data_IF_824605834725
#
_entry.id   IF_824605834725
#
_cell.length_a   1.000
_cell.length_b   1.000
_cell.length_c   1.000
_cell.angle_alpha   90.00
_cell.angle_beta   90.00
_cell.angle_gamma   90.00
#
_symmetry.space_group_name_H-M   'P 1'
#
loop_
_entity.id
_entity.type
_entity.pdbx_description
1 polymer ?
#
# COMPACT_ATOMS: atom_id res chain seq x y z
N UNK A 1 -7.48 -8.66 20.95
CA UNK A 1 -8.95 -8.70 21.10
C UNK A 1 -9.28 -7.53 22.05
N UNK A 2 -9.08 -7.44 23.37
CA UNK A 2 -9.16 -6.44 24.19
C UNK A 2 -8.93 -5.52 23.92
N UNK A 3 -7.52 -5.14 23.82
CA UNK A 3 -7.45 -3.72 23.36
C UNK A 3 -7.42 -3.15 22.21
N UNK A 4 -8.10 -3.63 21.15
CA UNK A 4 -8.83 -3.16 19.74
C UNK A 4 -10.03 -2.88 20.12
N UNK A 5 -11.02 -3.79 20.65
CA UNK A 5 -12.16 -3.47 21.43
C UNK A 5 -12.60 -2.42 22.17
N UNK A 6 -10.45 -1.94 22.80
CA UNK A 6 -11.44 -0.92 23.76
C UNK A 6 -11.32 0.45 23.55
N UNK A 7 -10.21 0.55 22.35
CA UNK A 7 -9.70 1.46 21.60
C UNK A 7 -10.84 1.70 21.03
N UNK A 8 -11.70 0.86 20.35
CA UNK A 8 -13.35 1.90 19.67
C UNK A 8 -14.19 1.81 20.41
N UNK A 9 -14.20 1.37 21.66
CA UNK A 9 -15.03 2.24 22.59
C UNK A 9 -14.98 3.07 22.99
N UNK A 10 -13.57 3.83 22.86
CA UNK A 10 -12.83 4.78 23.31
C UNK A 10 -13.47 6.11 22.33
N UNK A 11 -12.82 5.44 20.94
CA UNK A 11 -13.48 6.17 19.78
C UNK A 11 -14.80 6.46 20.09
N UNK A 12 -15.73 5.64 20.10
CA UNK A 12 -17.48 5.74 20.38
C UNK A 12 -17.43 7.08 21.15
N UNK A 13 -16.60 6.87 22.42
CA UNK A 13 -17.11 7.83 24.07
C UNK A 13 -16.48 9.32 23.39
N UNK A 14 -15.78 9.49 22.60
CA UNK A 14 -15.54 10.63 21.87
C UNK A 14 -16.28 11.40 20.74
N UNK A 15 -17.09 10.56 20.46
CA UNK A 15 -17.78 10.64 19.24
C UNK A 15 -16.82 10.74 17.96
N UNK A 16 -15.98 9.74 17.62
CA UNK A 16 -15.25 9.48 16.58
C UNK A 16 -15.81 8.26 15.99
N UNK A 17 -16.93 8.76 14.97
CA UNK A 17 -17.36 7.58 14.14
C UNK A 17 -16.81 7.53 12.72
N UNK A 18 -15.67 7.70 12.89
CA UNK A 18 -14.83 6.92 11.17
C UNK A 18 -13.49 6.27 11.96
N UNK A 19 -12.90 5.47 11.49
CA UNK A 19 -11.53 4.59 11.93
C UNK A 19 -11.23 4.28 10.65
N UNK A 20 -10.04 4.63 10.49
CA UNK A 20 -9.49 3.80 9.44
C UNK A 20 -7.73 2.80 9.44
N UNK A 21 -7.60 2.24 9.61
CA UNK A 21 -6.92 1.03 9.96
C UNK A 21 -6.42 -0.12 8.94
N UNK A 22 -5.25 -0.15 9.20
CA UNK A 22 -4.19 -1.32 8.22
C UNK A 22 -4.82 -2.76 9.08
N UNK A 23 -5.63 -3.25 7.73
CA UNK A 23 -6.09 -5.15 8.17
C UNK A 23 -4.71 -6.15 7.93
N UNK A 24 -4.46 -6.64 8.95
CA UNK A 24 -3.26 -7.79 8.32
C UNK A 24 -4.31 -8.58 8.31
N UNK A 25 -3.59 -9.65 7.47
CA UNK A 25 -4.13 -10.90 7.01
C UNK A 25 -3.99 -11.78 7.95
N UNK A 26 -2.90 -12.23 9.38
CA UNK A 26 -2.98 -12.65 10.00
C UNK A 26 -3.72 -12.62 11.14
N UNK A 27 -4.50 -11.15 11.13
CA UNK A 27 -5.37 -10.11 12.23
C UNK A 27 -6.76 -10.90 11.90
N UNK A 28 -7.18 -10.65 10.11
CA UNK A 28 -7.93 -11.04 9.83
C UNK A 28 -8.47 -12.70 10.40
N UNK A 29 -7.49 -13.85 9.69
CA UNK A 29 -7.31 -15.02 9.96
C UNK A 29 -7.88 -15.27 11.71
N UNK A 30 -7.51 -14.65 12.29
CA UNK A 30 -7.14 -15.29 14.07
C UNK A 30 -8.63 -14.30 14.11
N UNK A 31 -9.67 -13.67 13.41
CA UNK A 31 -10.41 -13.42 13.46
C UNK A 31 -10.36 -11.82 14.73
N UNK A 32 -9.24 -11.19 14.24
CA UNK A 32 -9.46 -10.13 15.26
C UNK A 32 -10.50 -8.71 14.91
N UNK A 33 -10.64 -8.74 13.92
CA UNK A 33 -11.84 -8.20 13.18
C UNK A 33 -13.90 -8.22 13.40
N UNK A 34 -13.50 -9.78 13.58
CA UNK A 34 -14.79 -10.01 14.36
C UNK A 34 -15.84 -9.36 14.94
N UNK A 35 -17.18 -9.11 13.91
CA UNK A 35 -17.99 -8.16 14.44
C UNK A 35 -17.86 -6.19 14.45
N UNK A 36 -16.48 -6.33 13.75
CA UNK A 36 -16.55 -4.94 13.53
C UNK A 36 -17.29 -4.74 12.02
N UNK A 37 -18.28 -3.13 12.19
CA UNK A 37 -18.73 -2.92 10.58
C UNK A 37 -18.13 -2.16 9.77
N UNK A 38 -17.12 -3.11 9.04
CA UNK A 38 -16.13 -2.85 8.01
C UNK A 38 -17.20 -2.08 6.87
N UNK A 39 -17.42 -1.42 6.33
CA UNK A 39 -18.51 -0.37 5.43
C UNK A 39 -17.34 -0.01 4.13
N UNK A 40 -15.96 -0.12 4.30
CA UNK A 40 -15.10 0.46 3.06
C UNK A 40 -13.98 -0.59 3.28
N UNK A 41 -13.62 -1.17 2.52
CA UNK A 41 -12.11 -1.91 2.41
C UNK A 41 -11.63 -1.80 0.83
N UNK A 42 -10.33 -1.47 0.91
CA UNK A 42 -9.16 -1.25 -0.48
C UNK A 42 -8.02 -2.19 0.01
N UNK A 43 -8.00 -3.13 -1.75
CA UNK A 43 -6.99 -3.71 -1.77
C UNK A 43 -6.02 -3.36 -2.80
N UNK A 44 -4.87 -3.32 -2.25
CA UNK A 44 -4.20 -2.59 -2.60
C UNK A 44 -2.85 -3.51 -3.76
N UNK A 45 -2.30 -4.02 -3.27
CA UNK A 45 -1.55 -5.05 -4.05
C UNK A 45 -1.83 -6.29 -3.70
N UNK A 46 -1.19 -7.44 -3.95
CA UNK A 46 -0.66 -8.88 -3.32
C UNK A 46 0.36 -9.35 -3.99
N UNK A 47 1.38 -9.65 -3.13
CA UNK A 47 2.81 -10.13 -3.38
C UNK A 47 3.11 -10.98 -2.38
N UNK A 48 3.99 -11.42 -2.33
CA UNK A 48 4.86 -12.93 -1.48
C UNK A 48 5.13 -12.13 0.22
N UNK A 49 4.34 -12.49 1.48
CA UNK A 49 4.68 -12.63 2.42
C UNK A 49 3.65 -13.33 3.58
N UNK A 50 4.30 -13.50 4.53
CA UNK A 50 3.33 -13.82 5.69
C UNK A 50 3.52 -15.52 5.21
N UNK A 51 4.11 -16.00 4.18
CA UNK A 51 4.21 -17.51 4.07
C UNK A 51 4.82 -18.56 5.18
N UNK A 52 5.18 -18.16 6.09
CA UNK A 52 5.27 -18.38 7.47
C UNK A 52 4.70 -18.80 8.39
N UNK A 53 3.62 -18.44 8.35
CA UNK A 53 1.97 -18.57 8.41
C UNK A 53 0.88 -18.97 7.83
N UNK A 54 0.93 -18.17 6.62
CA UNK A 54 -0.28 -18.62 5.41
C UNK A 54 0.32 -20.09 4.65
N UNK A 55 1.37 -20.64 4.78
CA UNK A 55 1.57 -21.39 3.89
C UNK A 55 1.79 -20.91 2.25
N UNK A 56 1.09 -20.47 1.58
CA UNK A 56 0.82 -20.69 -0.12
C UNK A 56 0.30 -18.78 0.02
N UNK A 57 0.15 -18.70 -1.38
CA UNK A 57 -0.15 -17.27 -1.55
C UNK A 57 -1.18 -17.27 -2.06
N UNK A 58 -2.02 -18.59 -2.23
CA UNK A 58 -3.52 -18.56 -2.24
C UNK A 58 -4.04 -18.58 -0.58
N UNK A 59 -3.76 -19.23 0.30
CA UNK A 59 -4.41 -18.76 1.96
C UNK A 59 -3.75 -17.27 1.95
N UNK A 60 -3.01 -17.39 2.00
CA UNK A 60 -2.72 -15.48 2.28
C UNK A 60 -3.85 -14.36 1.38
N UNK A 61 -4.08 -14.84 0.26
CA UNK A 61 -5.26 -14.08 -0.09
C UNK A 61 -6.31 -14.34 0.35
N UNK A 62 -6.51 -15.89 0.54
CA UNK A 62 -8.08 -16.00 0.70
C UNK A 62 -8.23 -15.19 2.20
N UNK A 63 -7.30 -15.16 3.47
CA UNK A 63 -7.37 -14.94 4.14
C UNK A 63 -7.70 -13.48 4.44
N UNK A 64 -7.53 -12.72 3.64
CA UNK A 64 -7.28 -11.00 3.54
C UNK A 64 -8.63 -11.28 2.96
N UNK A 65 -9.30 -11.67 1.99
CA UNK A 65 -10.87 -11.98 1.44
C UNK A 65 -11.37 -12.03 2.89
N UNK A 66 -11.70 -12.68 3.53
CA UNK A 66 -12.11 -12.98 4.61
C UNK A 66 -12.79 -11.40 5.48
N UNK A 67 -12.19 -10.71 4.94
CA UNK A 67 -12.23 -9.03 5.80
C UNK A 67 -13.57 -8.52 4.86
N UNK A 68 -14.22 -8.97 3.49
CA UNK A 68 -14.97 -8.34 3.27
C UNK A 68 -16.35 -9.54 2.63
N UNK A 69 -16.30 -10.81 3.02
CA UNK A 69 -17.56 -12.12 3.49
C UNK A 69 -18.28 -11.54 4.16
N UNK A 70 -18.44 -10.14 5.21
CA UNK A 70 -19.75 -9.93 6.29
C UNK A 70 -20.25 -9.32 5.21
N UNK A 71 -21.78 -9.25 5.69
CA UNK A 71 -22.89 -8.26 4.61
C UNK A 71 -22.34 -6.41 5.55
N UNK A 72 -22.88 -5.92 4.49
CA UNK A 72 -23.01 -4.35 4.78
C UNK A 72 -21.82 -3.38 4.36
N UNK A 73 -20.72 -4.01 3.07
CA UNK A 73 -19.69 -3.55 2.51
C UNK A 73 -20.09 -2.53 1.72
N UNK A 74 -20.03 -1.38 1.44
CA UNK A 74 -20.26 0.02 0.96
C UNK A 74 -19.91 0.90 -0.21
N UNK A 75 -18.06 0.18 0.24
CA UNK A 75 -17.49 0.90 -0.61
C UNK A 75 -16.36 -0.23 -0.59
N UNK A 76 -16.18 -0.46 -2.22
CA UNK A 76 -14.77 -1.65 -2.19
C UNK A 76 -13.86 -0.95 -3.21
N UNK A 77 -12.32 -0.61 -3.13
CA UNK A 77 -11.61 -0.04 -4.09
C UNK A 77 -10.20 -1.23 -4.37
N UNK A 78 -9.79 -1.21 -5.59
CA UNK A 78 -9.30 -2.17 -5.72
C UNK A 78 -8.38 -2.18 -6.88
N UNK A 79 -6.83 -2.84 -6.61
CA UNK A 79 -5.87 -2.55 -8.04
C UNK A 79 -6.48 -3.45 -9.17
N UNK A 80 -6.71 -2.93 -10.38
CA UNK A 80 -7.35 -3.61 -11.26
C UNK A 80 -6.54 -4.34 -12.03
N UNK A 81 -5.21 -3.64 -12.16
CA UNK A 81 -3.87 -3.95 -13.02
C UNK A 81 -3.43 -5.21 -12.47
N UNK A 82 -3.67 -5.74 -10.96
CA UNK A 82 -3.42 -6.99 -10.19
C UNK A 82 -4.13 -8.00 -10.58
N UNK A 83 -4.14 -8.98 -11.33
CA UNK A 83 -4.44 -10.33 -11.72
C UNK A 83 -5.61 -10.91 -11.21
N UNK A 84 -4.60 -11.33 -9.64
CA UNK A 84 -5.24 -12.12 -8.38
C UNK A 84 -6.92 -11.01 -8.11
N UNK A 85 -6.83 -9.84 -8.10
CA UNK A 85 -8.19 -9.21 -7.94
C UNK A 85 -9.06 -9.08 -8.93
N UNK A 86 -9.16 -8.74 -10.43
CA UNK A 86 -9.75 -9.22 -11.07
C UNK A 86 -11.04 -10.02 -11.50
N UNK A 87 -11.16 -11.22 -11.20
CA UNK A 87 -11.85 -12.17 -11.19
C UNK A 87 -12.80 -12.01 -9.70
N UNK A 88 -11.89 -12.12 -8.73
CA UNK A 88 -12.50 -12.14 -7.54
C UNK A 88 -13.79 -11.00 -7.02
N UNK A 89 -13.62 -9.76 -7.38
CA UNK A 89 -13.61 -8.57 -7.22
C UNK A 89 -14.91 -8.13 -7.85
N UNK A 90 -14.94 -9.07 -9.43
CA UNK A 90 -16.07 -8.49 -10.26
C UNK A 90 -17.28 -8.79 -9.76
N UNK A 91 -17.99 -9.77 -8.51
CA UNK A 91 -18.66 -10.39 -8.01
C UNK A 91 -19.09 -10.39 -6.58
N UNK A 92 -17.90 -8.83 -6.39
CA UNK A 92 -18.48 -8.61 -4.97
C UNK A 92 -20.21 -7.79 -4.61
N UNK A 93 -20.56 -8.33 -3.29
CA UNK A 93 -21.38 -7.36 -2.89
C UNK A 93 -21.77 -6.36 -2.63
N UNK A 94 -20.25 -5.71 -2.74
CA UNK A 94 -20.31 -3.72 -2.24
C UNK A 94 -21.28 -3.44 -3.05
N UNK A 95 -21.93 -2.44 -2.71
CA UNK A 95 -22.66 -1.14 -3.06
C UNK A 95 -22.24 -0.70 -4.62
N UNK A 96 -20.78 -0.15 -3.98
CA UNK A 96 -20.02 0.60 -4.95
C UNK A 96 -18.81 0.02 -4.86
N UNK A 97 -17.78 -0.54 -6.17
CA UNK A 97 -16.74 -0.76 -6.80
C UNK A 97 -16.05 -0.21 -7.28
N UNK A 98 -15.03 0.15 -6.96
CA UNK A 98 -14.26 1.09 -7.88
C UNK A 98 -13.11 0.44 -7.94
N UNK A 99 -12.72 0.21 -9.67
CA UNK A 99 -11.53 -0.28 -9.74
C UNK A 99 -10.33 0.70 -10.42
N UNK A 100 -9.47 1.01 -10.02
CA UNK A 100 -8.25 1.80 -10.23
C UNK A 100 -7.10 1.05 -10.76
N UNK A 101 -6.79 1.77 -12.02
CA UNK A 101 -5.87 1.56 -12.97
C UNK A 101 -4.75 2.43 -14.00
N UNK A 102 -3.51 1.44 -14.33
CA UNK A 102 -2.66 2.60 -15.17
C UNK A 102 -2.67 1.77 -16.66
N UNK A 103 -3.26 1.15 -16.94
CA UNK A 103 -3.37 -0.11 -18.13
C UNK A 103 -4.53 0.11 -19.04
N UNK A 104 -5.95 0.23 -18.32
CA UNK A 104 -7.06 -0.36 -18.41
C UNK A 104 -7.32 1.45 -18.37
N UNK A 105 -8.41 1.79 -19.74
CA UNK A 105 -8.72 3.53 -19.87
C UNK A 105 -10.03 3.50 -19.06
N UNK A 106 -11.12 2.14 -19.18
CA UNK A 106 -11.88 1.69 -18.56
C UNK A 106 -12.48 1.65 -17.50
N UNK A 107 -11.01 1.50 -16.31
CA UNK A 107 -11.12 1.73 -15.13
C UNK A 107 -12.07 3.13 -14.42
N UNK A 108 -12.62 2.97 -13.74
CA UNK A 108 -13.70 3.71 -13.28
C UNK A 108 -12.65 4.93 -12.25
N UNK A 109 -11.36 4.50 -12.09
CA UNK A 109 -10.21 5.32 -12.01
C UNK A 109 -9.34 4.72 -12.63
N UNK A 110 -8.98 5.97 -13.90
CA UNK A 110 -7.72 5.56 -14.53
C UNK A 110 -6.58 6.90 -14.50
N UNK A 111 -5.59 6.79 -14.43
CA UNK A 111 -4.59 7.07 -14.46
C UNK A 111 -2.90 7.27 -14.84
N UNK A 112 -2.68 8.44 -15.30
CA UNK A 112 -1.28 8.06 -16.21
C UNK A 112 -0.08 9.38 -15.27
N UNK A 113 1.06 8.69 -15.23
CA UNK A 113 2.02 9.22 -14.88
C UNK A 113 2.48 10.26 -16.00
N UNK A 114 3.14 12.02 -15.80
CA UNK A 114 3.41 12.43 -16.77
C UNK A 114 4.66 12.87 -16.53
N UNK A 115 4.95 13.14 -15.69
CA UNK A 115 6.42 13.39 -14.66
C UNK A 115 7.08 13.08 -13.37
N UNK A 116 7.66 12.82 -13.46
CA UNK A 116 8.74 13.00 -11.36
C UNK A 116 9.63 13.46 -11.57
N UNK A 117 9.59 14.16 -10.90
CA UNK A 117 10.74 15.38 -10.83
C UNK A 117 11.93 14.90 -9.63
N UNK A 118 12.93 15.71 -10.47
CA UNK A 118 14.38 15.42 -8.93
C UNK A 118 14.55 15.43 -7.12
N UNK A 119 13.08 16.37 -7.39
CA UNK A 119 12.74 16.83 -5.97
C UNK A 119 11.48 15.95 -5.71
N UNK A 120 10.91 14.85 -6.10
CA UNK A 120 10.29 13.66 -5.99
C UNK A 120 8.61 14.56 -5.66
N UNK A 121 8.60 15.31 -6.81
CA UNK A 121 7.36 15.58 -7.21
C UNK A 121 7.00 14.61 -8.49
N UNK A 122 5.51 14.14 -8.23
CA UNK A 122 4.74 13.22 -9.16
C UNK A 122 3.96 13.91 -9.77
N UNK A 123 4.00 14.47 -11.08
CA UNK A 123 2.75 15.21 -11.92
C UNK A 123 2.27 14.05 -12.48
N UNK A 124 0.78 13.74 -12.61
CA UNK A 124 0.12 13.01 -12.90
C UNK A 124 -1.49 13.42 -13.32
N UNK A 125 -2.31 12.91 -14.70
CA UNK A 125 -3.56 13.18 -14.76
C UNK A 125 -4.24 11.90 -14.38
N UNK A 126 -5.60 12.17 -14.30
CA UNK A 126 -6.61 11.02 -13.93
C UNK A 126 -7.86 11.20 -13.99
N UNK A 127 -8.40 10.15 -15.17
CA UNK A 127 -10.09 10.04 -14.89
C UNK A 127 -10.65 9.11 -14.48
N UNK A 128 -11.65 10.26 -13.80
CA UNK A 128 -12.96 9.21 -12.75
C UNK A 128 -13.89 9.28 -12.94
N UNK A 129 -14.96 8.57 -12.24
CA UNK A 129 -16.14 8.85 -12.80
C UNK A 129 -17.03 10.38 -11.97
N UNK A 130 -16.19 11.03 -11.26
CA UNK A 130 -16.55 12.65 -10.93
C UNK A 130 -15.39 13.40 -12.09
N UNK A 131 -14.63 13.35 -13.15
CA UNK A 131 -14.40 14.36 -13.60
C UNK A 131 -12.66 13.69 -14.00
N UNK A 132 -12.50 14.88 -14.52
CA UNK A 132 -11.05 14.64 -15.39
C UNK A 132 -9.92 15.65 -14.09
N UNK A 133 -9.11 15.29 -13.60
CA UNK A 133 -7.85 16.23 -12.65
C UNK A 133 -6.78 15.62 -13.54
N UNK A 134 -5.83 17.11 -12.86
CA UNK A 134 -4.11 16.97 -13.19
C UNK A 134 -3.70 17.58 -11.94
N UNK A 135 -2.44 16.86 -10.83
CA UNK A 135 -2.37 17.08 -10.35
C UNK A 135 -0.54 17.16 -9.84
N UNK A 136 0.15 17.99 -8.63
CA UNK A 136 1.17 17.54 -8.67
C UNK A 136 1.16 17.33 -7.27
N UNK A 137 2.20 16.02 -6.90
CA UNK A 137 2.10 15.78 -5.39
C UNK A 137 3.59 15.29 -4.87
N UNK A 138 3.75 15.41 -3.72
CA UNK A 138 4.89 15.50 -3.92
C UNK A 138 5.52 14.59 -2.82
N UNK A 139 5.07 13.08 -3.03
CA UNK A 139 4.95 12.21 -3.31
C UNK A 139 5.65 10.86 -3.76
N UNK A 140 6.70 11.23 -4.30
CA UNK A 140 7.94 10.71 -4.84
C UNK A 140 7.72 9.53 -5.56
N UNK A 141 6.69 8.36 -5.09
CA UNK A 141 6.63 7.31 -6.43
C UNK A 141 5.46 7.39 -7.09
N UNK A 142 5.21 6.10 -7.93
CA UNK A 142 4.14 5.78 -8.81
C UNK A 142 3.43 5.26 -7.90
N UNK A 143 3.61 4.06 -6.99
CA UNK A 143 2.76 3.92 -6.52
C UNK A 143 2.34 4.71 -4.76
N UNK A 144 2.62 5.71 -4.83
CA UNK A 144 2.15 6.21 -3.78
C UNK A 144 0.77 7.07 -4.51
N UNK A 145 0.90 7.41 -5.72
CA UNK A 145 -0.29 7.74 -6.85
C UNK A 145 -1.31 6.93 -6.39
N UNK A 146 -1.12 5.75 -6.94
CA UNK A 146 -2.01 4.73 -6.69
C UNK A 146 -2.56 4.51 -5.78
N UNK A 147 -1.81 4.57 -3.99
CA UNK A 147 -1.62 4.93 -2.58
C UNK A 147 -2.90 5.89 -2.36
N UNK A 148 -2.88 7.59 -3.05
CA UNK A 148 -3.54 8.32 -3.31
C UNK A 148 -4.82 8.23 -3.85
N UNK A 149 -4.81 8.09 -4.94
CA UNK A 149 -6.07 7.74 -5.62
C UNK A 149 -7.20 6.53 -5.00
N UNK A 150 -6.57 5.41 -4.60
CA UNK A 150 -7.39 4.87 -4.00
C UNK A 150 -7.96 5.28 -2.01
N UNK A 151 -7.43 6.40 -1.70
CA UNK A 151 -8.15 7.34 -0.52
C UNK A 151 -9.34 7.68 -1.41
N UNK A 152 -9.38 8.33 -2.35
CA UNK A 152 -10.64 9.41 -3.04
C UNK A 152 -12.10 8.78 -2.93
N UNK A 153 -12.46 7.51 -3.58
CA UNK A 153 -13.43 6.91 -3.21
C UNK A 153 -14.41 6.89 -1.94
N UNK A 154 -13.10 6.83 -0.81
CA UNK A 154 -13.31 6.55 0.43
C UNK A 154 -14.00 8.12 1.06
N UNK A 155 -12.88 9.03 0.47
CA UNK A 155 -13.16 10.36 0.96
C UNK A 155 -14.48 11.22 0.49
N UNK A 156 -14.85 10.41 -1.14
CA UNK A 156 -16.31 11.50 -1.41
C UNK A 156 -17.55 10.07 -0.90
N UNK A 157 -17.14 9.08 -0.28
CA UNK A 157 -18.33 8.47 0.23
C UNK A 157 -18.06 8.87 1.99
N UNK A 158 -17.60 9.50 2.77
CA UNK A 158 -17.79 10.30 3.99
C UNK A 158 -17.98 11.91 3.86
N UNK A 159 -18.35 12.03 2.03
CA UNK A 159 -18.52 13.52 2.26
C UNK A 159 -17.84 14.47 1.75
N UNK A 160 -16.83 13.85 1.58
CA UNK A 160 -15.57 14.99 1.19
C UNK A 160 -15.76 15.08 -0.70
N UNK A 161 -15.57 16.34 -1.14
CA UNK A 161 -15.64 17.01 -2.22
C UNK A 161 -14.57 16.74 -3.00
N UNK A 162 -14.75 16.62 -4.26
CA UNK A 162 -13.58 15.93 -5.44
C UNK A 162 -12.69 17.15 -5.63
N UNK A 163 -12.81 17.90 -6.05
CA UNK A 163 -12.12 19.23 -6.34
C UNK A 163 -11.40 19.01 -5.11
N UNK A 164 -11.87 19.91 -3.61
CA UNK A 164 -11.56 19.82 -2.59
C UNK A 164 -10.27 18.89 -2.27
N UNK A 165 -10.63 17.36 -2.83
CA UNK A 165 -9.41 16.14 -2.34
C UNK A 165 -7.76 16.77 -3.47
N UNK A 166 -8.09 16.68 -4.81
CA UNK A 166 -7.42 17.64 -5.63
C UNK A 166 -6.80 18.29 -5.44
N UNK A 167 -7.15 19.69 -4.93
CA UNK A 167 -6.72 20.81 -4.40
C UNK A 167 -5.58 20.70 -3.41
N UNK A 168 -5.89 19.64 -2.14
CA UNK A 168 -5.25 19.59 -1.20
C UNK A 168 -3.89 18.92 -1.59
N UNK A 169 -3.99 18.03 -2.62
CA UNK A 169 -2.79 16.86 -2.85
C UNK A 169 -1.18 17.80 -3.25
N UNK A 170 -1.81 19.12 -3.51
CA UNK A 170 0.09 19.90 -3.46
C UNK A 170 0.68 19.49 -2.03
N UNK A 171 -0.01 19.63 -0.90
CA UNK A 171 0.32 20.13 0.15
C UNK A 171 0.40 18.65 1.14
N UNK A 172 0.66 17.56 0.38
CA UNK A 172 0.47 16.29 0.83
C UNK A 172 1.76 15.60 1.76
N UNK A 173 1.76 15.47 2.56
CA UNK A 173 2.96 14.64 3.75
C UNK A 173 2.85 13.41 3.35
N UNK A 174 4.43 12.63 2.81
CA UNK A 174 4.13 11.20 2.99
C UNK A 174 4.18 11.01 4.43
N UNK A 175 3.74 9.70 4.92
CA UNK A 175 4.03 8.92 6.07
C UNK A 175 5.36 8.67 6.49
N UNK A 176 5.83 8.63 6.99
CA UNK A 176 7.26 8.58 7.91
C UNK A 176 7.45 6.71 7.28
N UNK A 177 8.62 6.44 6.93
CA UNK A 177 9.19 5.47 6.04
C UNK A 177 8.20 4.87 4.93
N UNK A 178 7.74 6.40 4.20
CA UNK A 178 7.67 5.24 2.86
C UNK A 178 8.12 5.99 1.60
N UNK A 179 9.16 5.95 1.25
CA UNK A 179 10.21 6.57 0.72
C UNK A 179 10.43 8.50 0.95
N UNK A 180 10.35 8.14 2.35
CA UNK A 180 10.45 9.32 3.20
C UNK A 180 12.11 9.87 2.61
N UNK A 181 12.20 11.30 2.14
CA UNK A 181 13.34 11.54 1.46
C UNK A 181 13.92 12.49 3.04
N UNK A 182 15.16 12.22 3.48
CA UNK A 182 15.78 13.06 4.14
C UNK A 182 16.06 14.18 3.91
N UNK A 183 15.46 15.20 4.51
CA UNK A 183 15.76 16.87 4.02
C UNK A 183 17.09 17.07 3.62
N UNK A 184 17.42 17.82 2.44
CA UNK A 184 18.54 18.20 2.49
C UNK A 184 19.98 16.80 1.72
N UNK A 185 19.66 15.46 1.74
CA UNK A 185 19.95 14.28 1.37
C UNK A 185 19.40 13.81 0.49
N UNK A 186 20.36 13.11 -0.41
CA UNK A 186 19.60 11.62 -1.23
C UNK A 186 19.87 10.54 0.00
N UNK A 187 18.66 10.88 0.79
CA UNK A 187 18.84 9.57 1.62
C UNK A 187 17.02 9.37 1.74
N UNK A 188 16.94 8.36 1.10
CA UNK A 188 15.34 7.90 1.28
C UNK A 188 15.24 6.62 2.49
N UNK A 189 14.18 6.40 3.33
CA UNK A 189 13.61 5.95 4.23
C UNK A 189 12.58 4.88 3.58
N UNK A 190 12.46 3.95 3.78
CA UNK A 190 11.39 3.09 3.52
C UNK A 190 11.09 1.77 4.15
N UNK A 191 9.96 1.23 4.02
CA UNK A 191 9.64 0.03 5.14
C UNK A 191 9.63 -1.30 4.34
N UNK A 192 10.08 -0.94 3.21
CA UNK A 192 10.10 -2.24 2.34
C UNK A 192 11.15 -3.44 3.14
N UNK A 193 10.32 -4.60 3.01
CA UNK A 193 10.45 -5.65 3.64
C UNK A 193 10.26 -7.45 2.92
N UNK A 194 10.06 -7.31 1.34
CA UNK A 194 9.66 -8.21 0.51
C UNK A 194 10.25 -7.81 -0.40
N UNK A 195 10.47 -8.73 -1.47
CA UNK A 195 11.27 -8.59 -2.95
C UNK A 195 10.54 -7.26 -3.00
N UNK A 196 9.02 -7.31 -3.86
CA UNK A 196 8.25 -6.31 -4.26
C UNK A 196 8.76 -4.74 -3.70
N UNK A 197 8.74 -4.59 -2.90
CA UNK A 197 8.50 -3.52 -2.51
C UNK A 197 9.80 -3.39 -2.33
N UNK A 198 11.37 -4.00 -2.24
CA UNK A 198 12.56 -3.37 -2.27
C UNK A 198 12.72 -3.10 -3.71
N UNK A 199 12.07 -3.54 -4.84
CA UNK A 199 12.11 -3.37 -6.47
C UNK A 199 11.54 -2.03 -6.58
N UNK A 200 10.29 -2.24 -5.86
CA UNK A 200 9.73 -0.74 -6.31
C UNK A 200 10.14 0.81 -5.61
N UNK A 201 10.89 -0.24 -4.95
CA UNK A 201 11.33 1.52 -4.02
C UNK A 201 12.84 1.69 -4.46
N UNK A 202 13.58 1.01 -5.16
CA UNK A 202 14.82 0.77 -6.21
C UNK A 202 14.29 1.49 -7.57
N UNK A 203 13.32 0.97 -8.11
CA UNK A 203 13.19 1.44 -9.75
C UNK A 203 12.73 2.84 -9.20
N UNK A 204 11.68 3.09 -8.11
CA UNK A 204 11.53 4.95 -7.44
C UNK A 204 12.16 5.53 -7.47
N UNK A 205 13.69 5.06 -6.95
CA UNK A 205 14.82 6.37 -6.91
C UNK A 205 15.52 6.22 -7.81
N UNK A 206 15.69 5.22 -8.64
CA UNK A 206 16.36 5.48 -9.82
C UNK A 206 15.98 6.55 -10.93
N UNK A 207 14.17 6.31 -11.20
CA UNK A 207 13.77 6.95 -11.57
C UNK A 207 14.17 8.67 -11.44
N UNK A 208 14.67 8.77 -10.53
CA UNK A 208 15.14 10.31 -9.63
C UNK A 208 16.02 11.09 -10.26
N UNK A 209 17.27 9.95 -10.44
CA UNK A 209 18.66 10.37 -10.59
C UNK A 209 19.10 9.19 -11.15
N UNK A 210 20.16 9.77 -11.88
CA UNK A 210 21.21 9.36 -12.62
C UNK A 210 22.36 8.81 -11.72
N UNK A 211 22.26 9.07 -10.17
CA UNK A 211 23.44 8.71 -9.42
C UNK A 211 23.17 7.37 -8.79
N UNK A 212 24.64 6.96 -8.83
CA UNK A 212 24.50 5.17 -7.94
C UNK A 212 23.65 5.20 -6.57
N UNK A 213 23.30 4.08 -6.66
CA UNK A 213 22.00 3.41 -5.86
C UNK A 213 22.90 2.87 -4.73
N UNK A 214 23.06 3.04 -3.54
CA UNK A 214 23.55 2.13 -2.52
C UNK A 214 22.21 1.82 -1.49
N UNK A 215 22.09 0.48 -1.68
CA UNK A 215 20.81 0.01 -0.80
C UNK A 215 21.15 -0.56 0.52
N UNK A 216 20.64 -0.32 1.79
CA UNK A 216 21.04 -0.71 3.02
C UNK A 216 19.72 -1.68 3.29
N UNK A 217 19.95 -2.66 3.76
CA UNK A 217 18.43 -4.10 4.35
C UNK A 217 18.62 -4.73 5.02
N UNK A 218 17.70 -5.10 5.62
CA UNK A 218 17.49 -6.86 6.35
C UNK A 218 16.96 -7.19 6.32
N UNK A 219 16.79 -8.47 6.87
CA UNK A 219 15.87 -9.39 6.69
C UNK A 219 15.56 -9.79 8.26
N UNK A 220 13.94 -9.58 8.71
CA UNK A 220 14.11 -10.16 10.04
C UNK A 220 13.92 -12.19 10.56
N UNK A 221 14.36 -12.15 11.38
CA UNK A 221 14.63 -13.17 11.78
C UNK A 221 13.24 -13.82 12.50
N UNK A 222 12.90 -15.16 12.22
CA UNK A 222 11.78 -16.36 12.32
C UNK A 222 10.61 -15.81 11.60
N UNK A 223 10.98 -15.72 10.42
CA UNK A 223 9.78 -14.94 9.18
C UNK A 223 9.92 -15.59 8.06
N UNK A 224 9.07 -15.26 7.14
CA UNK A 224 9.48 -16.07 5.55
C UNK A 224 11.12 -16.58 5.22
N UNK A 225 11.69 -17.32 5.67
CA UNK A 225 13.28 -16.94 4.96
C UNK A 225 13.71 -17.35 3.63
N UNK A 226 12.39 -17.41 2.83
CA UNK A 226 12.54 -18.14 1.46
C UNK A 226 12.59 -16.62 0.39
N UNK A 227 11.82 -15.79 1.30
CA UNK A 227 11.95 -14.15 0.58
C UNK A 227 13.13 -13.66 0.64
N UNK A 228 14.33 -14.28 1.90
CA UNK A 228 15.58 -13.43 1.76
C UNK A 228 16.76 -14.00 0.51
N UNK A 229 16.77 -14.67 -0.28
CA UNK A 229 17.19 -14.86 -1.43
C UNK A 229 16.53 -13.86 -2.54
N UNK A 230 15.12 -13.98 -2.76
CA UNK A 230 14.53 -12.99 -3.77
C UNK A 230 14.84 -11.45 -3.61
N UNK A 231 15.19 -11.49 -1.85
CA UNK A 231 15.21 -9.68 -1.85
C UNK A 231 16.90 -9.35 -2.32
N UNK A 232 17.42 -10.34 -2.09
CA UNK A 232 18.82 -10.22 -2.58
C UNK A 232 19.26 -10.36 -4.06
N UNK A 233 18.67 -11.23 -4.70
CA UNK A 233 18.78 -11.11 -6.11
C UNK A 233 17.75 -9.80 -6.71
N UNK A 234 16.98 -9.47 -6.07
CA UNK A 234 16.20 -7.93 -6.26
C UNK A 234 17.44 -6.72 -6.14
N UNK A 235 17.91 -6.49 -4.91
CA UNK A 235 19.22 -5.96 -4.45
C UNK A 235 20.27 -5.88 -5.52
N UNK A 236 21.01 -6.89 -6.08
CA UNK A 236 22.21 -6.99 -7.08
C UNK A 236 21.24 -6.60 -8.54
N UNK A 237 20.11 -6.96 -8.85
CA UNK A 237 19.27 -6.27 -10.20
C UNK A 237 19.71 -4.96 -10.34
N UNK A 238 19.34 -4.13 -9.17
CA UNK A 238 18.79 -2.55 -8.97
C UNK A 238 20.04 -1.83 -8.40
N UNK A 239 20.75 -1.88 -7.29
CA UNK A 239 21.28 -1.48 -6.51
C UNK A 239 23.25 -1.76 -7.17
N UNK A 240 23.95 -0.33 -7.10
CA UNK A 240 25.54 -0.23 -7.26
C UNK A 240 26.15 -0.69 -6.47
N UNK A 241 25.41 -0.65 -4.80
CA UNK A 241 26.07 -1.13 -3.76
C UNK A 241 25.36 -1.79 -2.68
N UNK A 242 25.61 -3.01 -1.97
CA UNK A 242 24.56 -3.51 -1.41
C UNK A 242 24.80 -3.84 -0.02
N UNK A 243 24.44 -3.33 1.11
CA UNK A 243 25.34 -3.13 2.26
C UNK A 243 23.61 -3.92 3.01
N UNK A 244 24.31 -5.14 3.46
CA UNK A 244 23.06 -6.42 4.56
C UNK A 244 23.72 -5.77 6.06
N UNK A 245 22.40 -5.72 6.54
CA UNK A 245 22.72 -5.57 8.56
C UNK A 245 21.72 -6.05 8.78
N UNK A 246 21.48 -5.98 10.27
CA UNK A 246 20.55 -7.14 11.02
C UNK A 246 19.41 -6.31 10.85
N UNK A 247 18.09 -6.66 11.02
CA UNK A 247 16.92 -6.15 11.33
C UNK A 247 15.72 -7.07 12.08
N UNK A 248 16.05 -6.82 13.60
CA UNK A 248 15.29 -7.81 14.23
C UNK A 248 15.63 -9.34 14.11
N UNK A 249 16.26 -9.67 14.85
CA UNK A 249 17.11 -11.13 14.77
C UNK A 249 15.95 -11.88 15.16
N UNK A 250 15.94 -11.53 16.14
CA UNK A 250 14.47 -12.32 16.94
C UNK A 250 15.71 -13.59 17.94
N UNK A 251 15.14 -14.95 17.41
CA UNK A 251 16.27 -15.59 17.88
C UNK A 251 16.57 -16.68 16.91
N UNK A 252 17.19 -16.00 15.94
CA UNK A 252 18.26 -16.48 14.94
C UNK A 252 19.44 -15.52 15.38
N UNK A 253 20.53 -16.07 14.79
CA UNK A 253 22.04 -15.65 14.79
C UNK A 253 22.33 -14.50 13.53
N UNK A 254 22.66 -12.97 14.16
CA UNK A 254 22.31 -11.78 13.01
C UNK A 254 23.39 -12.33 11.86
N UNK A 255 24.70 -13.06 11.98
CA UNK A 255 25.52 -13.44 11.39
C UNK A 255 25.77 -14.32 10.63
N UNK A 256 24.72 -15.26 10.45
CA UNK A 256 24.22 -16.86 10.05
C UNK A 256 23.56 -16.33 8.85
#
# INVERSE_FOLDING_TARGET
LPILRSFFRDCSKRNINKVLFEASSIGIDQKRLAGLPIKHAAYLNISRDHLDYHKTTENYLQSKLKLIEGEGLETLVYNYDQQEFKDIFTDSSAKNIFKISRKDIKADIFYKILNISEHGIVEFEVSTVWGKFQAKAPIISEFNVFNLLASLPYFVAIGGDVENFFDSVPNLMLPKGRLQKIKDKSIFIDYAHTPDAIEQACISIKKQSNNKLILVFGAGGDRDIGKRKLMGEIADKYADKIILTSDNPREEDPVE
#
